data_IF_444927902645
#
_entry.id   IF_444927902645
#
_cell.length_a   1.000
_cell.length_b   1.000
_cell.length_c   1.000
_cell.angle_alpha   90.00
_cell.angle_beta   90.00
_cell.angle_gamma   90.00
#
_symmetry.space_group_name_H-M   'P 1'
#
loop_
_entity.id
_entity.type
_entity.pdbx_description
1 polymer ?
#
# COMPACT_ATOMS: atom_id res chain seq x y z
N UNK A 1 -62.73 -2.59 18.38
CA UNK A 1 -62.79 -2.05 19.37
C UNK A 1 -61.25 -2.42 20.33
N UNK A 2 -59.75 -2.40 20.05
CA UNK A 2 -59.08 -1.55 19.31
C UNK A 2 -58.15 -2.31 18.85
N UNK A 3 -57.72 -2.39 18.00
CA UNK A 3 -56.34 -2.78 17.03
C UNK A 3 -55.23 -1.78 17.98
N UNK A 4 -54.33 -2.77 18.33
CA UNK A 4 -53.08 -1.95 19.10
C UNK A 4 -51.92 -2.22 18.23
N UNK A 5 -51.47 -1.38 17.65
CA UNK A 5 -50.17 -1.18 16.39
C UNK A 5 -49.09 -1.42 17.24
N UNK A 6 -48.56 -3.25 16.40
CA UNK A 6 -47.71 -3.24 16.80
C UNK A 6 -46.58 -2.69 15.22
N UNK A 7 -45.86 -1.90 15.30
CA UNK A 7 -44.72 -0.83 14.41
C UNK A 7 -43.65 -2.10 13.93
N UNK A 8 -43.53 -2.90 12.82
CA UNK A 8 -43.03 -3.92 12.39
C UNK A 8 -41.44 -3.05 11.69
N UNK A 9 -40.87 -3.11 12.65
CA UNK A 9 -39.31 -2.90 12.69
C UNK A 9 -38.60 -3.20 11.04
N UNK A 10 -37.79 -2.38 10.39
CA UNK A 10 -37.66 -2.98 9.58
C UNK A 10 -36.41 -3.75 9.16
N UNK A 11 -36.83 -4.56 8.98
CA UNK A 11 -35.26 -5.36 9.12
C UNK A 11 -35.09 -5.08 7.37
N UNK A 12 -33.78 -4.88 7.69
CA UNK A 12 -32.87 -4.48 6.13
C UNK A 12 -32.43 -5.65 5.78
N UNK A 13 -33.32 -6.38 5.23
CA UNK A 13 -32.70 -7.82 4.37
C UNK A 13 -31.76 -7.93 4.19
N UNK A 14 -30.87 -8.83 4.97
CA UNK A 14 -29.52 -9.45 4.21
C UNK A 14 -29.48 -10.33 3.09
N UNK A 15 -29.43 -10.00 1.66
CA UNK A 15 -29.62 -11.14 1.26
C UNK A 15 -29.04 -10.74 -0.51
N UNK A 16 -27.15 -11.08 -0.23
CA UNK A 16 -26.31 -11.23 -1.10
C UNK A 16 -25.05 -11.49 0.06
N UNK A 17 -24.67 -12.60 -0.55
CA UNK A 17 -23.22 -13.63 -0.03
C UNK A 17 -22.30 -12.86 -0.45
N UNK A 18 -22.02 -11.92 -0.20
CA UNK A 18 -20.91 -10.74 0.09
C UNK A 18 -20.08 -10.71 1.38
N UNK A 19 -18.60 -11.37 1.18
CA UNK A 19 -17.68 -11.01 1.58
C UNK A 19 -17.75 -9.30 2.21
N UNK A 20 -18.21 -9.90 3.78
CA UNK A 20 -18.33 -8.97 4.74
C UNK A 20 -17.06 -7.80 4.59
N UNK A 21 -17.34 -6.57 4.30
CA UNK A 21 -15.50 -5.72 4.23
C UNK A 21 -15.56 -5.22 5.73
N UNK A 22 -13.69 -5.52 5.79
CA UNK A 22 -13.42 -5.16 7.37
C UNK A 22 -12.91 -3.60 7.15
N UNK A 23 -13.66 -2.97 8.08
CA UNK A 23 -13.99 -1.58 8.45
C UNK A 23 -12.23 -1.24 9.23
N UNK A 24 -11.90 -2.32 9.97
CA UNK A 24 -10.47 -2.26 10.45
C UNK A 24 -9.53 -2.22 9.43
N UNK A 25 -9.66 -2.67 8.42
CA UNK A 25 -8.67 -3.01 7.08
C UNK A 25 -8.90 -1.84 6.12
N UNK A 26 -10.10 -1.24 6.27
CA UNK A 26 -10.04 0.19 5.74
C UNK A 26 -9.53 1.47 6.16
N UNK A 27 -9.47 1.21 7.63
CA UNK A 27 -8.90 2.13 8.52
C UNK A 27 -7.22 1.45 8.32
N UNK A 28 -6.89 0.83 8.55
CA UNK A 28 -4.83 1.14 7.74
C UNK A 28 -5.09 1.83 6.75
N UNK A 29 -5.88 1.49 5.78
CA UNK A 29 -5.87 2.20 4.42
C UNK A 29 -5.76 3.49 4.79
N UNK A 30 -6.38 3.86 5.38
CA UNK A 30 -6.57 5.67 5.70
C UNK A 30 -5.64 6.25 6.36
N UNK A 31 -4.99 5.49 7.41
CA UNK A 31 -3.30 5.71 7.88
C UNK A 31 -2.61 6.00 7.02
N UNK A 32 -2.43 4.82 6.14
CA UNK A 32 -1.33 4.76 4.94
C UNK A 32 -1.57 5.78 3.89
N UNK A 33 -3.02 6.07 3.69
CA UNK A 33 -3.02 7.46 2.93
C UNK A 33 -2.75 8.39 3.25
N UNK A 34 -3.00 8.72 4.52
CA UNK A 34 -2.64 10.28 4.99
C UNK A 34 -0.99 10.42 5.31
N UNK A 35 -0.57 8.92 5.69
CA UNK A 35 0.94 9.06 6.04
C UNK A 35 1.47 9.63 4.39
N UNK A 36 1.15 9.04 3.54
CA UNK A 36 1.84 9.54 2.29
C UNK A 36 1.34 11.20 1.62
N UNK A 37 0.14 11.46 1.81
CA UNK A 37 -0.18 12.74 1.98
C UNK A 37 1.13 13.45 3.07
N UNK A 38 0.79 13.26 3.80
CA UNK A 38 1.45 14.17 4.80
C UNK A 38 2.91 14.36 4.68
N UNK A 39 3.85 13.15 4.03
CA UNK A 39 5.08 12.73 3.71
C UNK A 39 5.42 14.16 2.76
N UNK A 40 4.51 14.16 1.68
CA UNK A 40 4.54 15.01 0.10
C UNK A 40 3.95 16.23 0.29
N UNK A 41 3.14 16.80 1.84
CA UNK A 41 3.40 17.85 1.71
C UNK A 41 4.37 18.29 2.62
N UNK A 42 5.10 17.48 2.83
CA UNK A 42 6.10 18.12 3.82
C UNK A 42 7.00 18.27 2.74
N UNK A 43 7.44 17.93 1.94
CA UNK A 43 8.26 17.93 0.85
C UNK A 43 7.78 19.30 -0.13
N UNK A 44 6.94 19.29 -0.69
CA UNK A 44 5.93 20.55 -1.48
C UNK A 44 6.03 21.56 -0.71
N UNK A 45 6.01 21.96 0.74
CA UNK A 45 6.17 23.23 1.21
C UNK A 45 7.27 23.50 1.05
N UNK A 46 8.25 22.97 1.10
CA UNK A 46 9.83 23.36 0.67
C UNK A 46 10.31 23.32 2.14
N UNK A 47 9.35 22.73 3.18
CA UNK A 47 9.82 22.42 4.59
C UNK A 47 11.00 21.55 4.91
N UNK A 48 10.92 20.06 4.28
CA UNK A 48 11.64 19.17 4.35
C UNK A 48 12.74 19.05 3.29
N UNK A 49 12.91 20.15 2.48
CA UNK A 49 14.07 20.73 1.66
C UNK A 49 14.78 22.08 2.45
N UNK A 50 14.49 22.71 3.54
CA UNK A 50 14.92 23.81 4.16
C UNK A 50 15.87 23.23 4.48
N UNK A 51 17.24 24.36 4.97
CA UNK A 51 18.07 24.32 6.25
C UNK A 51 18.06 23.64 7.27
N UNK A 52 16.78 24.27 7.71
CA UNK A 52 16.35 23.76 9.22
C UNK A 52 15.63 22.56 9.61
N UNK A 53 14.79 22.00 8.37
CA UNK A 53 14.18 20.85 7.94
C UNK A 53 15.06 19.70 7.84
N UNK A 54 15.62 19.70 6.82
CA UNK A 54 16.46 18.70 6.18
C UNK A 54 17.68 18.01 7.58
N UNK A 55 17.49 19.03 8.69
CA UNK A 55 18.54 18.35 9.36
C UNK A 55 17.67 18.09 10.58
N UNK A 56 16.13 18.17 10.62
CA UNK A 56 15.65 17.96 11.60
C UNK A 56 14.73 16.49 11.34
N UNK A 57 14.93 15.61 12.89
CA UNK A 57 14.50 14.61 13.12
C UNK A 57 13.00 13.88 13.19
N UNK A 58 12.72 15.40 12.78
CA UNK A 58 10.77 15.15 12.79
C UNK A 58 10.65 15.45 11.37
N UNK A 59 11.55 15.94 10.43
CA UNK A 59 11.25 15.88 8.70
C UNK A 59 11.93 14.60 8.22
N UNK A 60 12.82 13.50 9.06
CA UNK A 60 13.06 12.21 9.15
C UNK A 60 12.14 11.43 9.27
N UNK A 61 11.34 11.39 10.31
CA UNK A 61 10.03 10.58 10.71
C UNK A 61 9.11 11.02 9.78
N UNK A 62 8.61 12.08 9.58
CA UNK A 62 7.94 12.58 8.54
C UNK A 62 7.97 11.74 6.99
N UNK A 63 9.40 12.00 6.94
CA UNK A 63 10.04 11.30 5.58
C UNK A 63 9.68 9.50 5.43
N UNK A 64 10.01 9.00 6.69
CA UNK A 64 10.01 7.55 6.70
C UNK A 64 8.94 7.41 6.87
N UNK A 65 7.90 8.08 7.89
CA UNK A 65 6.21 7.90 7.85
C UNK A 65 5.61 7.68 6.06
N UNK A 66 5.86 8.02 5.48
CA UNK A 66 5.11 8.15 4.03
C UNK A 66 6.01 7.07 3.26
N UNK A 67 7.01 6.19 3.00
CA UNK A 67 7.26 5.13 2.82
C UNK A 67 6.72 3.64 3.80
N UNK A 68 7.12 4.25 4.90
CA UNK A 68 5.80 2.78 5.63
C UNK A 68 4.47 2.96 5.45
N UNK A 69 3.89 4.24 4.65
CA UNK A 69 2.48 3.99 4.39
C UNK A 69 2.60 3.26 2.86
N UNK A 70 3.72 3.24 2.04
CA UNK A 70 3.69 2.25 0.90
C UNK A 70 3.93 0.86 1.30
N UNK A 71 5.01 0.71 1.95
CA UNK A 71 4.78 -0.91 2.66
C UNK A 71 3.76 -1.28 2.54
N UNK A 72 2.65 -0.62 4.06
CA UNK A 72 1.41 -0.58 4.16
C UNK A 72 0.50 -1.42 3.31
N UNK A 73 0.56 -0.70 2.28
CA UNK A 73 -0.39 -0.98 1.40
C UNK A 73 -0.03 -2.13 0.17
N UNK A 74 1.41 -2.31 0.38
CA UNK A 74 1.98 -3.37 -0.22
C UNK A 74 2.04 -4.67 0.20
N UNK A 75 1.79 -4.81 1.76
CA UNK A 75 1.84 -6.14 2.38
C UNK A 75 0.19 -6.28 2.48
N UNK A 76 -0.79 -5.04 2.49
CA UNK A 76 -1.93 -5.54 2.39
C UNK A 76 -2.51 -5.82 1.34
N UNK A 77 -2.11 -5.21 -0.03
CA UNK A 77 -1.83 -5.89 -1.24
C UNK A 77 -1.97 -7.58 -1.40
N UNK A 78 -0.51 -8.01 -0.83
CA UNK A 78 -0.01 -9.16 -1.03
C UNK A 78 -0.72 -10.45 0.05
N UNK A 79 -1.60 -9.49 0.92
CA UNK A 79 -2.47 -10.46 2.32
C UNK A 79 -3.73 -9.95 1.40
N UNK A 80 -3.98 -9.62 0.52
CA UNK A 80 -5.76 -9.64 0.21
C UNK A 80 -5.94 -10.65 -0.83
N UNK A 81 -4.62 -10.22 -1.90
CA UNK A 81 -4.78 -11.13 -2.84
C UNK A 81 -4.18 -12.24 -3.31
N UNK A 82 -3.12 -12.90 -2.34
CA UNK A 82 -2.69 -14.17 -1.69
C UNK A 82 -3.41 -14.84 -1.38
N UNK A 83 -4.37 -14.26 -0.44
CA UNK A 83 -5.88 -14.74 0.39
C UNK A 83 -6.61 -15.89 -0.24
N UNK A 84 -7.19 -15.08 -1.92
CA UNK A 84 -7.55 -15.95 -2.22
C UNK A 84 -6.53 -17.37 -3.00
N UNK A 85 -5.53 -17.05 -3.73
CA UNK A 85 -5.02 -18.43 -3.96
C UNK A 85 -4.35 -19.26 -3.41
N UNK A 86 -3.94 -18.89 -1.70
CA UNK A 86 -3.48 -19.83 -1.26
C UNK A 86 -4.63 -20.44 0.00
N UNK A 87 -5.60 -20.22 -0.41
CA UNK A 87 -6.64 -20.83 0.43
C UNK A 87 -6.85 -22.22 -0.82
N UNK A 88 -6.95 -21.70 -2.19
CA UNK A 88 -6.65 -23.13 -2.84
C UNK A 88 -5.76 -23.97 -3.03
N UNK A 89 -4.56 -23.26 -2.77
CA UNK A 89 -3.04 -24.19 -2.57
C UNK A 89 -3.36 -24.88 -1.71
N UNK A 90 -3.58 -24.88 -0.86
CA UNK A 90 -3.68 -25.57 0.74
C UNK A 90 -4.95 -26.36 0.73
N UNK A 91 -6.12 -26.11 0.75
CA UNK A 91 -7.35 -26.63 0.86
C UNK A 91 -8.26 -26.76 -0.14
N UNK A 92 -7.69 -27.21 -1.62
CA UNK A 92 -8.39 -26.91 -2.64
C UNK A 92 -9.47 -26.60 -2.93
N UNK A 93 -9.81 -25.58 -2.48
CA UNK A 93 -10.90 -24.70 -2.69
C UNK A 93 -10.95 -24.19 -4.33
N UNK A 94 -12.62 -23.81 -4.75
CA UNK A 94 -12.37 -23.31 -6.14
C UNK A 94 -11.68 -21.97 -6.56
N UNK A 95 -11.62 -22.33 -7.98
CA UNK A 95 -10.14 -21.08 -8.57
C UNK A 95 -11.25 -20.00 -9.02
N UNK A 96 -10.92 -18.91 -8.60
CA UNK A 96 -11.28 -17.49 -9.65
C UNK A 96 -11.02 -17.55 -10.67
N UNK A 97 -11.37 -17.54 -12.21
CA UNK A 97 -11.57 -17.54 -13.24
C UNK A 97 -10.24 -16.45 -13.36
N UNK A 98 -9.26 -16.76 -14.05
CA UNK A 98 -8.16 -15.56 -14.13
C UNK A 98 -8.54 -14.47 -15.58
N UNK A 99 -9.84 -14.58 -16.20
CA UNK A 99 -10.40 -12.76 -16.63
C UNK A 99 -10.87 -12.69 -15.96
N UNK A 100 -12.08 -13.09 -15.05
CA UNK A 100 -12.58 -11.85 -14.03
C UNK A 100 -11.00 -11.35 -12.97
N UNK A 101 -10.51 -12.25 -12.43
CA UNK A 101 -9.34 -11.78 -12.10
C UNK A 101 -9.02 -10.30 -12.26
N UNK A 102 -8.38 -10.43 -13.64
CA UNK A 102 -7.92 -9.22 -14.24
C UNK A 102 -8.96 -8.51 -14.60
N UNK A 103 -10.12 -8.72 -14.65
CA UNK A 103 -11.00 -7.38 -15.07
C UNK A 103 -10.81 -6.74 -13.99
N UNK A 104 -11.51 -7.25 -12.57
CA UNK A 104 -11.53 -6.53 -11.04
C UNK A 104 -10.47 -5.91 -10.83
N UNK A 105 -9.13 -6.57 -11.51
CA UNK A 105 -7.99 -5.61 -10.57
C UNK A 105 -7.45 -4.17 -12.26
N UNK A 106 -8.54 -4.64 -13.40
CA UNK A 106 -8.40 -3.36 -14.20
C UNK A 106 -8.88 -2.38 -13.56
N UNK A 107 -10.25 -2.71 -13.20
CA UNK A 107 -11.67 -1.86 -13.08
C UNK A 107 -11.23 -0.92 -11.68
N UNK A 108 -10.45 -1.58 -11.06
CA UNK A 108 -9.92 -0.82 -9.89
C UNK A 108 -8.87 0.10 -9.80
N UNK A 109 -8.04 0.00 -10.96
CA UNK A 109 -6.79 0.89 -11.29
C UNK A 109 -7.52 1.85 -11.93
N UNK A 110 -7.36 1.24 -13.30
CA UNK A 110 -7.41 2.19 -14.53
C UNK A 110 -8.10 3.40 -14.78
N UNK A 111 -9.58 3.32 -14.19
CA UNK A 111 -10.36 4.30 -14.76
C UNK A 111 -10.29 5.26 -13.75
N UNK A 112 -10.11 5.23 -12.59
CA UNK A 112 -9.61 6.65 -12.00
C UNK A 112 -8.48 7.28 -11.98
N UNK A 113 -7.69 6.35 -12.49
CA UNK A 113 -5.99 6.99 -12.84
C UNK A 113 -6.09 7.51 -14.45
N UNK A 114 -6.78 7.03 -15.28
CA UNK A 114 -6.80 7.90 -16.06
C UNK A 114 -7.84 9.28 -15.84
N UNK A 115 -8.88 9.36 -15.31
CA UNK A 115 -9.22 10.44 -14.73
C UNK A 115 -8.64 11.30 -14.25
N UNK A 116 -7.60 11.38 -13.21
CA UNK A 116 -6.86 11.83 -12.55
C UNK A 116 -5.70 12.31 -12.98
N UNK A 117 -5.40 11.38 -14.44
CA UNK A 117 -3.93 11.96 -15.49
C UNK A 117 -4.65 13.06 -16.21
N UNK A 118 -5.37 12.62 -16.76
CA UNK A 118 -6.27 14.10 -17.74
C UNK A 118 -6.83 14.63 -16.86
N UNK A 119 -7.36 14.99 -15.75
CA UNK A 119 -7.00 16.50 -14.99
C UNK A 119 -5.84 16.76 -14.67
N UNK A 120 -4.93 16.06 -14.34
CA UNK A 120 -3.33 16.71 -14.48
C UNK A 120 -3.07 17.11 -15.57
N UNK A 121 -3.04 16.63 -17.05
CA UNK A 121 -2.63 17.13 -17.60
C UNK A 121 -3.25 18.55 -18.02
N UNK A 122 -4.92 18.72 -18.09
CA UNK A 122 -5.76 19.53 -18.65
C UNK A 122 -5.56 21.07 -17.57
N UNK A 123 -5.53 20.54 -16.00
CA UNK A 123 -4.56 21.55 -15.01
C UNK A 123 -3.43 22.15 -15.35
N UNK A 124 -2.75 21.39 -15.22
CA UNK A 124 -1.19 21.61 -14.89
C UNK A 124 -0.65 22.28 -16.88
N UNK A 125 -1.30 21.63 -17.80
CA UNK A 125 -0.82 21.85 -19.22
C UNK A 125 0.83 21.43 -19.84
N UNK A 126 1.01 20.56 -18.87
CA UNK A 126 1.87 19.53 -18.97
C UNK A 126 2.01 18.76 -20.37
N UNK A 127 3.04 18.88 -21.31
CA UNK A 127 2.97 18.39 -22.88
C UNK A 127 2.94 16.86 -22.60
N UNK A 128 1.99 16.26 -23.58
CA UNK A 128 2.04 15.18 -23.66
C UNK A 128 2.80 14.92 -25.18
N UNK A 129 4.12 14.43 -24.47
CA UNK A 129 4.99 14.79 -25.52
C UNK A 129 4.74 13.11 -26.54
N UNK A 130 4.76 13.44 -27.93
CA UNK A 130 4.28 12.26 -28.86
C UNK A 130 5.61 11.49 -28.35
N UNK A 131 4.98 9.50 -27.83
CA UNK A 131 6.14 8.45 -27.22
C UNK A 131 5.60 8.28 -26.16
N UNK A 132 5.87 9.65 -25.12
CA UNK A 132 5.49 9.36 -23.92
C UNK A 132 4.10 9.72 -23.11
N UNK A 133 3.24 9.19 -24.05
CA UNK A 133 1.71 9.23 -23.90
C UNK A 133 1.00 7.83 -23.37
N UNK A 134 1.86 6.73 -24.22
CA UNK A 134 1.66 5.40 -24.22
C UNK A 134 2.06 4.98 -22.72
N UNK A 135 3.10 5.30 -22.05
CA UNK A 135 3.72 5.06 -21.10
C UNK A 135 3.07 5.36 -19.49
N UNK A 136 2.21 6.93 -19.55
CA UNK A 136 1.49 7.47 -18.92
C UNK A 136 0.25 6.54 -18.99
N UNK A 137 -0.47 5.97 -19.95
CA UNK A 137 -1.47 5.63 -19.98
C UNK A 137 -1.34 4.21 -19.09
N UNK A 138 -0.30 3.33 -19.05
CA UNK A 138 0.16 1.99 -19.16
C UNK A 138 0.65 1.62 -18.15
N UNK A 139 0.89 3.32 -17.17
CA UNK A 139 1.63 3.32 -16.05
C UNK A 139 3.38 3.08 -16.16
N UNK A 140 3.58 2.21 -17.27
CA UNK A 140 5.38 2.15 -17.84
C UNK A 140 6.14 3.14 -18.40
N UNK A 141 5.30 4.63 -18.28
CA UNK A 141 6.45 5.77 -18.80
C UNK A 141 7.79 5.76 -17.74
N UNK A 142 8.11 5.30 -16.44
CA UNK A 142 9.59 5.69 -16.07
C UNK A 142 10.01 4.06 -16.26
N UNK A 143 9.66 3.55 -17.10
CA UNK A 143 10.15 2.49 -17.80
C UNK A 143 11.46 2.49 -19.15
N UNK A 144 10.60 4.05 -19.65
CA UNK A 144 10.58 3.72 -20.97
C UNK A 144 11.48 5.22 -21.00
N UNK A 145 11.13 6.33 -20.39
CA UNK A 145 11.35 7.81 -20.50
C UNK A 145 12.96 7.94 -19.32
N UNK A 146 13.83 9.34 -19.33
CA UNK A 146 14.10 9.71 -18.33
C UNK A 146 13.98 11.39 -18.25
N UNK A 147 13.51 11.77 -19.09
CA UNK A 147 12.94 13.03 -19.36
C UNK A 147 11.75 13.37 -18.13
N UNK A 148 12.00 14.47 -18.06
CA UNK A 148 10.61 15.84 -17.06
C UNK A 148 9.41 15.18 -17.22
N UNK A 149 9.04 14.88 -15.73
CA UNK A 149 8.06 14.12 -15.07
C UNK A 149 6.83 14.34 -15.55
N UNK A 150 5.76 14.53 -16.84
CA UNK A 150 5.10 15.10 -16.90
C UNK A 150 3.52 14.13 -16.68
N UNK A 151 3.55 14.33 -15.44
CA UNK A 151 2.47 13.11 -14.66
C UNK A 151 2.46 12.96 -13.37
N UNK A 152 1.31 11.94 -12.70
CA UNK A 152 0.82 11.58 -11.32
C UNK A 152 2.42 11.35 -10.66
N UNK A 153 3.16 11.78 -10.12
CA UNK A 153 4.49 11.58 -9.49
C UNK A 153 4.49 10.06 -8.45
N UNK A 154 3.46 10.00 -8.06
CA UNK A 154 2.96 8.96 -7.34
C UNK A 154 2.82 7.41 -8.07
N UNK A 155 2.27 7.40 -8.80
CA UNK A 155 1.77 6.45 -9.95
C UNK A 155 2.59 5.19 -9.94
N UNK A 156 4.19 5.56 -9.80
CA UNK A 156 5.31 4.39 -9.93
C UNK A 156 4.38 3.23 -8.98
N UNK A 157 4.06 3.32 -7.52
CA UNK A 157 3.66 2.45 -6.49
C UNK A 157 2.37 1.72 -7.36
N UNK A 158 1.80 2.25 -8.27
CA UNK A 158 0.97 1.22 -8.79
C UNK A 158 1.35 0.49 -10.29
N UNK A 159 1.91 0.80 -11.14
CA UNK A 159 2.79 0.17 -12.46
C UNK A 159 3.70 -0.91 -10.96
N UNK A 160 3.97 -0.94 -9.74
CA UNK A 160 4.68 -2.15 -9.06
C UNK A 160 3.62 -2.67 -8.79
N UNK A 161 2.31 -2.18 -8.38
CA UNK A 161 0.88 -3.28 -7.53
C UNK A 161 0.08 -3.95 -9.08
N UNK A 162 0.32 -3.20 -10.30
CA UNK A 162 0.12 -3.70 -11.47
C UNK A 162 0.87 -5.27 -11.82
N UNK A 163 2.13 -4.92 -11.93
CA UNK A 163 3.33 -5.94 -12.03
C UNK A 163 3.17 -6.83 -10.92
N UNK A 164 2.76 -7.13 -9.88
CA UNK A 164 2.39 -7.86 -8.97
C UNK A 164 0.91 -8.83 -9.22
N UNK A 165 0.25 -7.99 -9.65
CA UNK A 165 -1.26 -7.98 -10.06
C UNK A 165 -0.93 -9.52 -11.21
N UNK A 166 0.40 -9.19 -12.34
CA UNK A 166 0.50 -9.89 -13.65
C UNK A 166 1.23 -11.22 -12.93
N UNK A 167 1.61 -10.88 -11.66
CA UNK A 167 3.12 -11.53 -11.37
C UNK A 167 2.24 -13.03 -10.43
N UNK A 168 1.21 -12.78 -9.86
CA UNK A 168 0.40 -13.66 -8.84
C UNK A 168 -0.02 -14.53 -9.37
N UNK A 169 -0.65 -14.85 -10.53
CA UNK A 169 -1.12 -15.93 -10.98
C UNK A 169 -0.45 -17.06 -11.15
N UNK A 170 0.99 -16.65 -11.84
CA UNK A 170 1.75 -17.45 -12.32
C UNK A 170 2.62 -17.98 -11.04
N UNK A 171 2.45 -17.24 -9.99
CA UNK A 171 3.25 -17.97 -8.74
C UNK A 171 2.61 -18.88 -7.72
N UNK A 172 1.49 -18.51 -8.06
CA UNK A 172 0.34 -18.79 -7.45
C UNK A 172 0.00 -20.56 -7.97
N UNK A 173 0.11 -21.04 -9.85
CA UNK A 173 -0.03 -21.60 -10.40
C UNK A 173 1.18 -22.87 -10.23
N UNK A 174 2.37 -22.21 -10.40
CA UNK A 174 3.69 -22.83 -9.98
C UNK A 174 3.56 -23.66 -8.96
N UNK A 175 3.30 -22.69 -7.43
CA UNK A 175 3.08 -22.74 -5.88
C UNK A 175 1.96 -24.78 -6.24
N UNK A 176 0.75 -24.08 -6.67
CA UNK A 176 -0.41 -25.20 -6.86
C UNK A 176 0.46 -26.86 -7.75
N UNK A 177 1.17 -26.39 -8.77
CA UNK A 177 1.94 -27.62 -9.19
C UNK A 177 3.00 -28.45 -8.22
N UNK A 178 3.35 -27.39 -7.68
CA UNK A 178 4.61 -28.32 -6.28
C UNK A 178 3.54 -28.89 -5.37
N UNK A 179 2.22 -28.78 -4.98
CA UNK A 179 1.89 -28.60 -3.77
C UNK A 179 0.60 -30.20 -4.11
N UNK A 180 0.22 -30.08 -5.58
CA UNK A 180 -1.41 -30.53 -5.63
C UNK A 180 -1.24 -32.01 -5.50
N UNK A 181 0.00 -32.74 -5.00
CA UNK A 181 0.00 -34.61 -4.35
C UNK A 181 0.36 -34.13 -3.23
N UNK A 182 0.71 -33.58 -2.72
CA UNK A 182 1.26 -33.27 -1.09
C UNK A 182 0.02 -33.24 -0.20
N UNK A 183 0.73 -33.89 1.00
CA UNK A 183 -0.36 -33.33 2.68
C UNK A 183 -0.04 -31.89 2.98
N UNK A 184 -1.11 -31.25 2.98
CA UNK A 184 -1.21 -29.90 3.57
C UNK A 184 -0.17 -29.46 4.42
N UNK A 185 0.74 -30.07 5.59
CA UNK A 185 1.83 -29.32 5.74
C UNK A 185 2.89 -28.99 5.20
N UNK A 186 3.12 -30.19 4.12
CA UNK A 186 4.67 -30.00 2.89
C UNK A 186 4.05 -28.69 2.19
N UNK A 187 2.63 -28.63 1.96
CA UNK A 187 2.05 -27.37 1.19
C UNK A 187 2.50 -26.08 1.92
N UNK A 188 1.73 -26.26 3.16
CA UNK A 188 2.60 -25.27 3.89
C UNK A 188 3.70 -24.44 3.93
N UNK A 189 4.41 -25.32 4.05
CA UNK A 189 6.47 -25.41 4.46
C UNK A 189 6.76 -25.12 2.83
N UNK A 190 6.26 -25.90 1.83
CA UNK A 190 6.22 -25.27 0.40
C UNK A 190 6.11 -23.68 -0.02
N UNK A 191 4.90 -23.44 0.43
CA UNK A 191 5.04 -21.90 0.47
C UNK A 191 5.49 -21.13 0.87
N UNK A 192 6.02 -21.66 2.73
CA UNK A 192 6.53 -20.20 3.10
C UNK A 192 8.28 -20.25 3.08
N UNK A 193 8.45 -21.39 2.50
CA UNK A 193 9.94 -21.24 1.65
C UNK A 193 9.81 -20.65 0.60
N UNK A 194 9.33 -20.85 -0.60
CA UNK A 194 8.66 -20.32 -1.09
C UNK A 194 8.75 -17.95 -1.42
N UNK A 195 7.85 -18.07 -0.21
CA UNK A 195 7.68 -16.59 0.60
C UNK A 195 9.35 -16.13 1.05
N UNK A 196 10.01 -17.08 1.76
CA UNK A 196 11.60 -16.64 2.38
C UNK A 196 12.25 -16.52 0.77
N UNK A 197 11.74 -17.47 -0.19
CA UNK A 197 12.58 -17.39 -1.18
C UNK A 197 12.97 -16.03 -1.95
N UNK A 198 11.55 -15.35 -1.87
CA UNK A 198 11.00 -13.60 -2.68
C UNK A 198 11.72 -12.73 -1.71
N UNK A 199 11.46 -12.78 -0.70
CA UNK A 199 12.70 -11.96 0.48
C UNK A 199 13.88 -12.25 -0.08
N UNK A 200 14.00 -13.31 0.12
CA UNK A 200 16.33 -13.24 -0.54
C UNK A 200 16.20 -12.71 -1.91
N UNK A 201 15.28 -13.08 -2.33
CA UNK A 201 15.44 -12.40 -4.43
C UNK A 201 15.42 -10.92 -4.11
N UNK A 202 14.84 -10.30 -3.05
CA UNK A 202 14.57 -9.10 -3.38
C UNK A 202 15.68 -8.31 -2.41
N UNK A 203 16.27 -8.81 -1.53
CA UNK A 203 17.84 -8.38 -1.40
C UNK A 203 18.91 -8.53 -2.08
N UNK A 204 18.40 -9.62 -2.71
CA UNK A 204 19.82 -10.38 -3.62
C UNK A 204 19.91 -9.02 -5.00
N UNK A 205 18.32 -8.88 -5.40
CA UNK A 205 18.43 -7.79 -6.20
C UNK A 205 19.09 -6.23 -6.24
N UNK A 206 18.43 -5.65 -4.81
CA UNK A 206 18.95 -4.59 -4.28
C UNK A 206 20.32 -4.57 -4.06
N UNK A 207 21.16 -5.71 -3.97
CA UNK A 207 22.57 -5.79 -3.37
C UNK A 207 23.61 -5.76 -4.44
N UNK A 208 22.97 -6.96 -5.57
CA UNK A 208 23.86 -7.37 -6.63
C UNK A 208 23.15 -7.02 -8.05
N UNK A 209 22.33 -6.88 -7.98
CA UNK A 209 21.73 -5.89 -9.62
C UNK A 209 21.37 -4.90 -9.95
N UNK A 210 20.87 -3.73 -8.76
CA UNK A 210 21.17 -3.05 -8.57
C UNK A 210 21.90 -1.96 -8.82
N UNK A 211 23.26 -2.51 -8.24
CA UNK A 211 24.66 -1.34 -7.94
C UNK A 211 25.02 -1.86 -9.54
N UNK A 212 25.45 -2.81 -10.06
CA UNK A 212 25.19 -3.53 -11.84
C UNK A 212 24.91 -2.96 -12.63
N UNK A 213 23.88 -2.16 -12.50
CA UNK A 213 23.49 -1.38 -13.74
C UNK A 213 23.72 0.11 -13.62
N UNK A 214 24.13 0.63 -14.55
CA UNK A 214 24.47 2.06 -14.90
C UNK A 214 23.54 2.86 -14.11
N UNK A 215 23.88 4.16 -13.07
CA UNK A 215 23.63 4.81 -12.26
C UNK A 215 22.41 5.69 -12.49
N UNK A 216 22.17 5.97 -14.44
CA UNK A 216 21.09 6.52 -14.80
C UNK A 216 19.84 5.60 -14.36
N UNK A 217 19.95 3.88 -14.59
CA UNK A 217 19.31 3.35 -14.80
C UNK A 217 18.97 2.62 -13.17
N UNK A 218 19.73 2.87 -12.58
CA UNK A 218 19.49 2.41 -11.05
C UNK A 218 18.19 3.26 -10.03
N UNK A 219 17.51 3.96 -10.89
CA UNK A 219 16.10 4.18 -9.95
C UNK A 219 15.12 3.69 -10.38
N UNK A 220 15.21 3.38 -11.80
CA UNK A 220 14.17 2.35 -12.21
C UNK A 220 14.30 1.18 -11.97
N UNK A 221 15.69 0.60 -11.13
CA UNK A 221 16.02 -0.07 -11.19
C UNK A 221 15.07 -0.96 -9.28
N UNK A 222 15.37 0.14 -8.59
CA UNK A 222 15.04 0.41 -7.06
C UNK A 222 13.56 0.54 -7.34
N UNK A 223 12.28 0.92 -8.17
CA UNK A 223 11.44 1.34 -8.18
C UNK A 223 10.56 -0.02 -9.09
N UNK A 224 11.10 -0.95 -9.09
CA UNK A 224 10.67 -2.12 -9.86
C UNK A 224 10.26 -2.93 -8.85
N UNK A 225 8.87 -4.33 -9.08
CA UNK A 225 8.74 -5.27 -8.31
C UNK A 225 9.85 -5.76 -7.46
N UNK A 226 10.78 -6.17 -8.58
CA UNK A 226 11.87 -7.52 -7.49
C UNK A 226 12.08 -6.59 -6.31
N UNK A 227 12.09 -4.99 -6.37
CA UNK A 227 13.17 -4.66 -4.94
C UNK A 227 11.85 -4.77 -3.54
N UNK A 228 9.76 -5.13 -4.41
CA UNK A 228 9.36 -4.82 -2.85
C UNK A 228 9.16 -6.37 -2.49
N UNK A 229 9.34 -6.95 -3.47
CA UNK A 229 8.68 -8.80 -3.27
C UNK A 229 8.55 -8.57 -1.83
N UNK A 230 10.06 -8.62 -0.69
CA UNK A 230 9.74 -8.95 0.68
C UNK A 230 8.41 -8.31 1.48
N UNK A 231 7.80 -6.77 1.01
CA UNK A 231 6.53 -6.64 1.07
C UNK A 231 5.32 -7.39 1.17
N UNK A 232 5.35 -7.60 -0.54
CA UNK A 232 4.29 -8.65 -0.55
C UNK A 232 4.20 -9.74 0.05
N UNK A 233 5.13 -10.42 -0.32
CA UNK A 233 5.94 -11.75 0.83
C UNK A 233 5.26 -11.77 2.50
N UNK A 234 5.38 -10.61 2.83
CA UNK A 234 5.31 -10.12 4.41
C UNK A 234 3.69 -10.46 4.44
N UNK A 235 2.84 -9.63 3.26
CA UNK A 235 1.43 -9.96 3.46
C UNK A 235 0.97 -11.38 2.96
N UNK A 236 1.79 -11.32 2.17
CA UNK A 236 1.52 -13.55 1.45
C UNK A 236 1.41 -14.13 2.53
N UNK A 237 2.45 -14.04 3.70
CA UNK A 237 2.64 -14.82 5.09
C UNK A 237 1.29 -14.95 5.74
N UNK A 238 0.70 -13.32 6.28
CA UNK A 238 0.10 -12.92 6.66
C UNK A 238 -1.38 -13.88 6.25
N UNK A 239 -1.61 -13.86 4.75
CA UNK A 239 -2.52 -14.78 4.21
C UNK A 239 -2.65 -16.07 4.87
N UNK A 240 -1.76 -16.66 4.69
CA UNK A 240 -1.03 -17.91 4.88
C UNK A 240 -1.77 -18.38 5.76
N UNK A 241 -1.20 -17.99 7.61
CA UNK A 241 -1.86 -17.63 8.60
C UNK A 241 -2.95 -17.36 9.06
N UNK A 242 -3.63 -16.51 8.49
CA UNK A 242 -5.25 -16.01 8.08
C UNK A 242 -6.14 -17.54 8.04
N UNK A 243 -5.79 -17.99 6.65
CA UNK A 243 -6.27 -19.03 6.06
C UNK A 243 -5.91 -20.01 7.05
N UNK A 244 -4.98 -20.24 7.55
CA UNK A 244 -4.79 -21.58 8.27
C UNK A 244 -5.63 -21.44 9.66
N UNK A 245 -5.69 -20.66 9.95
CA UNK A 245 -6.18 -20.03 11.75
C UNK A 245 -8.21 -20.33 11.41
N UNK A 246 -8.48 -20.08 10.15
CA UNK A 246 -9.79 -20.17 9.45
C UNK A 246 -9.97 -21.11 9.14
N UNK A 247 -9.48 -22.22 8.70
CA UNK A 247 -9.77 -23.41 8.59
C UNK A 247 -10.01 -24.60 9.71
N UNK A 248 -9.98 -23.74 10.80
CA UNK A 248 -10.18 -24.54 12.29
C UNK A 248 -8.92 -24.84 12.71
N UNK A 249 -7.79 -24.80 11.79
CA UNK A 249 -6.02 -25.30 12.59
C UNK A 249 -6.02 -24.46 13.38
N UNK A 250 -4.53 -24.81 14.12
CA UNK A 250 -4.17 -24.17 15.79
C UNK A 250 -3.19 -23.15 14.85
N UNK A 251 -2.87 -22.56 15.43
CA UNK A 251 -1.33 -21.33 14.87
C UNK A 251 -0.65 -21.82 15.84
N UNK A 252 0.77 -21.96 15.24
CA UNK A 252 1.99 -21.94 16.60
C UNK A 252 1.23 -21.26 17.68
N UNK A 253 2.08 -21.44 19.03
CA UNK A 253 1.63 -20.60 20.05
C UNK A 253 2.49 -19.46 19.90
N UNK A 254 3.59 -18.87 19.50
CA UNK A 254 4.45 -17.78 19.16
C UNK A 254 3.53 -16.81 18.38
N UNK A 255 2.94 -17.28 17.48
CA UNK A 255 2.05 -16.88 16.52
C UNK A 255 0.67 -16.39 16.97
N UNK A 256 -0.53 -17.01 17.66
CA UNK A 256 -1.28 -16.90 18.20
C UNK A 256 -1.40 -15.80 19.43
N UNK A 257 0.20 -16.07 20.30
CA UNK A 257 0.38 -15.21 21.25
C UNK A 257 0.25 -13.55 20.82
N UNK A 258 1.38 -13.61 20.19
CA UNK A 258 1.58 -12.24 18.81
C UNK A 258 0.57 -11.61 18.58
N UNK A 259 -0.43 -12.49 17.78
CA UNK A 259 -1.64 -11.53 17.04
C UNK A 259 -2.59 -11.13 18.50
N UNK A 260 -2.75 -11.60 19.50
CA UNK A 260 -3.52 -11.31 20.46
C UNK A 260 -2.89 -9.78 21.36
N UNK A 261 -1.59 -9.59 21.15
CA UNK A 261 -1.26 -8.57 21.90
C UNK A 261 -0.83 -7.72 21.00
N UNK A 262 -1.40 -6.92 20.90
CA UNK A 262 -1.17 -5.69 19.44
C UNK A 262 -0.13 -4.48 19.74
N UNK A 263 -0.32 -4.13 21.11
CA UNK A 263 0.68 -3.10 22.05
C UNK A 263 1.77 -4.07 21.51
N UNK A 264 2.29 -5.29 21.73
CA UNK A 264 3.59 -5.23 21.69
C UNK A 264 4.01 -5.27 20.30
N UNK A 265 3.09 -5.85 19.25
CA UNK A 265 3.15 -5.62 17.55
C UNK A 265 3.29 -4.30 17.11
N UNK A 266 2.81 -3.42 17.60
CA UNK A 266 3.21 -2.39 17.42
C UNK A 266 4.13 -1.20 17.89
N UNK A 267 4.24 -1.94 19.54
CA UNK A 267 5.94 -1.49 19.65
C UNK A 267 6.93 -1.70 19.23
N UNK A 268 7.09 -3.14 19.01
CA UNK A 268 8.19 -3.86 18.11
C UNK A 268 8.13 -3.27 16.64
N UNK A 269 7.23 -3.29 15.76
CA UNK A 269 7.01 -2.30 14.70
C UNK A 269 7.50 -1.19 15.01
N UNK A 270 6.99 -0.17 15.83
CA UNK A 270 7.41 1.23 15.89
C UNK A 270 9.37 1.41 16.24
N UNK A 271 9.74 0.41 16.91
CA UNK A 271 11.10 0.13 17.15
C UNK A 271 12.05 0.10 16.11
N UNK A 272 11.22 -1.18 15.28
CA UNK A 272 11.76 -1.02 13.39
C UNK A 272 11.63 -0.01 12.91
N UNK A 273 10.28 0.52 12.85
CA UNK A 273 10.58 2.22 12.08
C UNK A 273 11.81 3.41 12.92
N UNK A 274 11.60 3.50 13.96
CA UNK A 274 12.21 4.41 14.34
C UNK A 274 13.76 3.94 14.72
N UNK A 275 14.37 2.95 14.50
CA UNK A 275 15.60 1.91 13.91
C UNK A 275 15.91 2.41 12.39
N UNK A 276 14.99 2.74 11.44
CA UNK A 276 15.20 3.37 10.17
C UNK A 276 15.39 4.63 10.31
N UNK A 277 14.22 5.39 10.94
CA UNK A 277 14.90 6.77 11.34
C UNK A 277 16.18 7.39 11.68
N UNK A 278 16.64 6.93 12.78
CA UNK A 278 18.09 6.91 13.41
C UNK A 278 18.69 6.59 12.56
N UNK A 279 19.10 5.51 11.57
CA UNK A 279 20.22 4.85 10.22
C UNK A 279 20.10 6.35 9.45
N UNK A 280 18.97 6.77 8.86
CA UNK A 280 19.12 7.57 7.84
C UNK A 280 19.10 8.92 8.44
N UNK A 281 18.61 9.13 10.05
CA UNK A 281 19.57 10.77 9.83
C UNK A 281 20.76 10.75 10.60
N UNK A 282 21.54 9.88 11.27
CA UNK A 282 22.95 9.57 11.35
C UNK A 282 23.68 9.58 10.05
N UNK A 283 23.04 9.32 8.72
CA UNK A 283 23.85 9.31 7.83
C UNK A 283 23.90 10.61 7.13
N UNK A 284 22.72 11.46 7.38
CA UNK A 284 22.52 12.72 6.55
C UNK A 284 22.98 13.31 7.16
N UNK A 285 23.39 13.89 8.57
CA UNK A 285 23.97 14.28 9.53
C UNK A 285 25.43 14.55 9.25
N UNK A 286 26.26 12.69 8.65
CA UNK A 286 27.48 12.58 8.23
C UNK A 286 28.25 13.43 6.89
N UNK A 287 27.54 13.90 6.19
CA UNK A 287 27.96 14.82 5.26
C UNK A 287 27.11 14.08 3.99
N UNK A 288 26.50 13.03 3.99
CA UNK A 288 26.34 12.09 2.90
C UNK A 288 24.65 12.53 2.53
N UNK A 289 23.82 13.25 2.48
CA UNK A 289 22.55 13.91 2.37
C UNK A 289 21.90 12.40 1.16
N UNK A 290 22.44 12.47 0.23
CA UNK A 290 22.29 11.89 -1.17
C UNK A 290 22.14 9.91 -1.39
N UNK A 291 23.45 9.84 -0.19
CA UNK A 291 24.01 8.48 -0.50
C UNK A 291 22.98 7.43 0.02
N UNK A 292 22.05 6.81 -0.44
CA UNK A 292 21.66 5.23 0.08
C UNK A 292 22.78 4.67 -0.36
N UNK A 293 23.32 4.39 0.69
CA UNK A 293 23.65 2.75 0.46
C UNK A 293 23.22 1.33 0.11
N UNK A 294 23.58 0.70 -0.51
CA UNK A 294 23.04 -0.60 -0.80
C UNK A 294 22.33 -1.25 0.30
N UNK A 295 23.22 -1.38 1.09
CA UNK A 295 23.16 -1.76 2.61
C UNK A 295 22.19 -1.16 3.25
N UNK A 296 21.89 0.26 3.32
CA UNK A 296 20.71 0.72 3.89
C UNK A 296 19.78 0.82 3.42
N UNK A 297 19.62 0.54 2.09
CA UNK A 297 18.61 0.38 1.19
C UNK A 297 17.51 -1.16 1.63
N UNK A 298 18.73 -2.19 1.92
CA UNK A 298 18.48 -3.22 1.89
C UNK A 298 18.10 -3.34 3.73
N UNK A 299 18.70 -2.38 4.32
CA UNK A 299 18.24 -2.76 5.87
C UNK A 299 16.86 -1.67 6.07
N UNK A 300 16.07 -0.48 5.52
CA UNK A 300 14.97 -0.02 5.24
C UNK A 300 14.34 -1.00 4.82
N UNK A 301 14.27 -1.55 3.45
CA UNK A 301 12.94 -2.82 2.98
C UNK A 301 12.69 -3.82 4.01
N UNK A 302 13.97 -4.35 4.25
CA UNK A 302 13.55 -5.54 5.51
C UNK A 302 13.20 -4.73 6.55
N UNK A 303 13.53 -3.75 7.13
CA UNK A 303 12.59 -3.04 8.64
C UNK A 303 11.33 -2.61 8.51
N UNK A 304 11.11 -1.89 7.20
CA UNK A 304 9.56 -1.52 7.25
C UNK A 304 8.54 -2.95 6.85
N UNK A 305 9.58 -3.43 6.04
CA UNK A 305 8.35 -4.87 5.71
C UNK A 305 8.32 -5.71 7.00
N UNK A 306 9.16 -5.35 7.64
CA UNK A 306 8.75 -6.17 9.35
C UNK A 306 7.60 -5.12 10.19
N UNK A 307 8.00 -3.93 9.76
CA UNK A 307 7.19 -2.97 10.72
C UNK A 307 5.56 -2.92 9.83
N UNK A 308 5.24 -3.26 8.83
CA UNK A 308 3.97 -3.56 8.39
C UNK A 308 3.50 -4.68 8.60
N UNK A 309 4.39 -5.61 8.40
CA UNK A 309 4.06 -7.16 9.34
C UNK A 309 3.28 -7.04 10.20
N UNK A 310 3.93 -6.50 11.39
CA UNK A 310 3.45 -6.67 12.94
C UNK A 310 2.43 -5.77 13.14
N UNK A 311 2.51 -4.47 12.51
CA UNK A 311 1.58 -3.16 12.34
C UNK A 311 -0.32 -4.37 11.99
N UNK A 312 0.29 -4.81 11.14
CA UNK A 312 -1.10 -5.69 10.62
C UNK A 312 -1.27 -7.08 10.60
N UNK A 313 -0.21 -7.90 11.56
CA UNK A 313 -0.74 -9.43 11.76
C UNK A 313 -2.07 -8.97 12.66
N UNK A 314 -2.57 -8.47 14.24
CA UNK A 314 -3.08 -8.01 14.83
C UNK A 314 -4.43 -7.96 14.59
N UNK A 315 -4.27 -7.26 13.15
CA UNK A 315 -5.82 -6.94 12.39
C UNK A 315 -5.98 -7.86 11.46
N UNK A 316 -5.25 -8.59 10.86
CA UNK A 316 -5.42 -9.72 10.05
C UNK A 316 -5.95 -11.19 10.44
N UNK A 317 -5.17 -11.18 11.44
CA UNK A 317 -5.88 -12.78 12.09
C UNK A 317 -6.83 -11.92 13.80
N UNK A 318 -7.99 -13.09 13.12
CA UNK A 318 -8.90 -13.37 14.27
C UNK A 318 -8.81 -13.42 15.59
N UNK A 319 -8.64 -12.06 16.25
CA UNK A 319 -8.17 -12.24 17.70
C UNK A 319 -8.72 -11.61 18.68
N UNK A 320 -8.47 -11.33 19.54
CA UNK A 320 -9.64 -10.61 20.52
C UNK A 320 -9.46 -8.71 20.06
N UNK A 321 -11.00 -8.32 19.93
CA UNK A 321 -11.01 -7.05 19.81
C UNK A 321 -10.66 -6.01 20.75
N UNK A 322 -9.64 -4.83 20.52
CA UNK A 322 -9.22 -4.50 21.14
C UNK A 322 -9.33 -3.41 21.24
N UNK A 323 -10.03 -2.11 22.22
CA UNK A 323 -9.82 -0.13 21.61
C UNK A 323 -8.79 0.11 20.85
N UNK A 324 -7.89 -0.52 20.19
CA UNK A 324 -7.08 -0.17 19.05
C UNK A 324 -7.56 -0.82 17.57
N UNK A 325 -8.66 -2.30 17.51
CA UNK A 325 -9.06 -2.12 16.98
C UNK A 325 -10.52 -1.09 16.01
N UNK A 326 -11.27 -0.87 17.42
CA UNK A 326 -12.50 -0.27 17.34
C UNK A 326 -12.13 1.43 17.20
N UNK A 327 -10.58 1.97 17.32
CA UNK A 327 -10.49 3.32 16.87
C UNK A 327 -9.98 3.03 15.23
N UNK A 328 -8.95 2.01 14.72
CA UNK A 328 -8.55 2.03 13.81
C UNK A 328 -9.89 1.49 12.85
N UNK A 329 -10.62 0.79 13.15
CA UNK A 329 -11.98 0.22 12.44
C UNK A 329 -12.78 2.03 12.67
N UNK A 330 -12.82 2.57 13.34
CA UNK A 330 -13.82 3.74 13.35
C UNK A 330 -14.30 4.03 12.06
N UNK A 331 -15.76 4.40 12.38
CA UNK A 331 -16.40 4.96 11.36
C UNK A 331 -15.91 6.39 10.26
N UNK A 332 -15.08 7.71 10.85
CA UNK A 332 -14.12 8.42 9.89
C UNK A 332 -13.10 7.65 9.19
N UNK A 333 -12.31 6.41 10.03
CA UNK A 333 -10.86 6.24 9.51
C UNK A 333 -11.56 4.73 8.53
N UNK A 334 -12.65 4.37 8.54
CA UNK A 334 -13.33 3.37 7.64
C UNK A 334 -13.52 4.10 6.67
N UNK A 335 -14.24 5.35 6.69
CA UNK A 335 -15.02 6.22 5.63
C UNK A 335 -13.71 6.88 4.61
N UNK A 336 -12.90 6.95 5.39
CA UNK A 336 -11.52 7.56 4.46
C UNK A 336 -10.87 6.74 3.64
N UNK A 337 -11.05 5.45 3.99
CA UNK A 337 -10.21 4.26 3.86
C UNK A 337 -10.85 3.53 2.61
N UNK A 338 -11.80 4.33 2.74
CA UNK A 338 -12.85 3.70 1.41
C UNK A 338 -12.40 4.53 0.25
N UNK A 339 -12.36 5.75 0.48
CA UNK A 339 -11.74 6.87 -0.88
C UNK A 339 -10.16 7.02 -0.57
N UNK A 340 -9.51 6.11 -0.12
CA UNK A 340 -8.35 6.38 -0.11
C UNK A 340 -7.31 6.24 -1.12
N UNK A 341 -7.88 5.36 -2.34
CA UNK A 341 -7.45 5.55 -3.71
C UNK A 341 -7.13 6.85 -4.43
N UNK A 342 -8.66 7.53 -4.71
CA UNK A 342 -8.89 9.12 -4.90
C UNK A 342 -7.82 9.51 -4.26
N UNK A 343 -7.89 9.72 -2.71
CA UNK A 343 -6.83 11.24 -2.05
C UNK A 343 -5.65 10.78 -2.40
N UNK A 344 -4.87 9.23 -2.68
CA UNK A 344 -3.78 9.07 -3.03
C UNK A 344 -3.75 9.51 -4.56
N UNK A 345 -4.61 9.40 -5.84
CA UNK A 345 -4.47 10.24 -7.23
C UNK A 345 -4.34 11.49 -6.88
N UNK A 346 -5.05 12.36 -6.32
CA UNK A 346 -5.56 13.82 -6.68
C UNK A 346 -4.77 14.50 -5.54
N UNK A 347 -4.16 13.92 -4.58
CA UNK A 347 -3.47 14.77 -3.41
C UNK A 347 -2.02 15.56 -4.63
N UNK A 348 -1.30 15.19 -5.35
CA UNK A 348 -0.40 15.91 -6.11
C UNK A 348 -0.81 17.05 -7.08
N UNK A 349 -1.63 16.86 -7.30
CA UNK A 349 -2.39 18.14 -8.29
C UNK A 349 -2.80 18.83 -7.78
N UNK A 350 -2.95 18.50 -6.72
CA UNK A 350 -4.28 19.95 -5.39
C UNK A 350 -2.35 20.45 -4.77
N UNK A 351 -1.62 19.45 -4.46
CA UNK A 351 -0.15 20.09 -4.11
C UNK A 351 0.09 21.46 -4.93
N UNK A 352 0.45 21.06 -6.18
CA UNK A 352 1.09 21.86 -7.11
C UNK A 352 0.18 23.22 -7.60
N UNK A 353 -1.27 22.91 -7.71
CA UNK A 353 -1.91 24.12 -7.54
C UNK A 353 -1.91 24.86 -6.64
N UNK A 354 -2.00 24.60 -5.58
CA UNK A 354 -2.20 24.97 -4.17
C UNK A 354 -0.56 26.07 -4.35
N UNK A 355 0.78 25.60 -4.65
CA UNK A 355 1.67 26.41 -5.00
C UNK A 355 1.78 27.55 -6.06
N UNK A 356 0.85 27.41 -7.05
CA UNK A 356 0.91 28.26 -7.87
C UNK A 356 0.21 29.73 -7.80
N UNK A 357 -0.88 28.94 -6.96
CA UNK A 357 -1.74 30.23 -6.42
C UNK A 357 -1.36 30.80 -4.63
N UNK A 358 -0.40 30.30 -3.94
CA UNK A 358 -0.20 30.48 -2.28
C UNK A 358 1.04 29.98 -2.35
N UNK A 359 1.73 31.23 -1.72
CA UNK A 359 2.78 31.08 -1.08
C UNK A 359 2.64 30.38 0.55
N UNK A 360 3.88 29.52 0.26
CA UNK A 360 4.13 28.60 1.67
C UNK A 360 5.53 28.75 2.19
N UNK A 361 5.88 29.14 3.39
CA UNK A 361 6.59 29.12 4.15
C UNK A 361 7.50 28.23 3.98
N UNK A 362 9.45 28.06 4.24
CA UNK A 362 9.93 26.01 3.79
C UNK A 362 9.74 26.31 5.52
N UNK A 363 9.28 26.20 6.01
CA UNK A 363 9.35 26.23 7.79
C UNK A 363 8.01 25.19 8.18
N UNK A 364 8.10 24.68 9.46
CA UNK A 364 6.81 23.59 9.98
C UNK A 364 5.25 24.28 9.52
N UNK A 365 5.29 25.93 10.25
CA UNK A 365 3.79 26.47 10.22
C UNK A 365 3.22 26.27 7.96
N UNK A 366 4.97 26.40 7.40
CA UNK A 366 3.92 26.72 6.21
C UNK A 366 3.74 25.26 5.38
N UNK A 367 4.15 24.06 6.32
CA UNK A 367 3.96 22.36 6.01
C UNK A 367 2.85 21.71 6.63
N UNK A 368 2.71 22.28 8.13
CA UNK A 368 0.67 22.73 8.68
C UNK A 368 -0.32 23.04 7.95
N UNK A 369 0.36 24.20 7.15
CA UNK A 369 -0.59 25.05 6.45
C UNK A 369 -1.08 24.06 5.18
N UNK A 370 0.15 23.39 4.52
CA UNK A 370 0.03 22.85 3.38
C UNK A 370 -1.46 21.31 3.56
N UNK A 371 -0.30 20.79 5.19
CA UNK A 371 -2.04 19.99 5.19
C UNK A 371 -2.73 19.72 5.59
N UNK A 372 -3.35 20.84 6.30
CA UNK A 372 -4.48 21.31 6.51
C UNK A 372 -5.59 21.86 5.56
N UNK A 373 -4.73 22.22 4.35
CA UNK A 373 -5.72 22.55 2.97
C UNK A 373 -5.66 21.30 2.11
N UNK A 374 -4.93 20.31 2.13
CA UNK A 374 -4.64 19.47 0.69
C UNK A 374 -5.37 18.00 1.46
N UNK A 375 -5.29 17.91 2.65
CA UNK A 375 -5.64 16.72 2.94
C UNK A 375 -7.55 16.89 3.30
N UNK A 376 -8.07 17.84 3.30
CA UNK A 376 -9.87 17.88 2.99
C UNK A 376 -9.95 18.50 1.63
N UNK A 377 -9.34 19.21 0.85
CA UNK A 377 -9.22 18.88 -0.49
C UNK A 377 -9.02 17.76 -1.15
N UNK A 378 -8.28 16.54 -1.08
CA UNK A 378 -7.86 15.46 -1.34
C UNK A 378 -8.84 14.88 -0.93
N UNK A 379 -9.34 14.53 0.12
CA UNK A 379 -10.51 14.07 0.27
C UNK A 379 -11.60 13.85 -0.08
N UNK A 380 -11.79 15.47 -0.19
CA UNK A 380 -13.04 15.79 -1.12
C UNK A 380 -13.25 15.33 -2.56
N UNK A 381 -12.63 15.41 -3.00
CA UNK A 381 -11.95 14.70 -4.56
C UNK A 381 -11.79 13.55 -4.57
N UNK A 382 -11.03 13.11 -4.05
CA UNK A 382 -11.29 11.53 -3.42
C UNK A 382 -12.96 10.67 -3.12
N UNK A 383 -13.83 11.25 -2.23
CA UNK A 383 -15.00 11.16 -2.39
C UNK A 383 -15.88 10.86 -3.70
N UNK A 384 -15.49 12.56 -4.25
CA UNK A 384 -16.07 12.43 -5.85
C UNK A 384 -15.76 11.13 -6.58
N UNK A 385 -14.19 11.17 -6.86
CA UNK A 385 -13.75 10.14 -7.67
C UNK A 385 -13.80 8.78 -7.47
N UNK A 386 -14.18 8.36 -6.01
CA UNK A 386 -14.86 7.10 -5.82
C UNK A 386 -16.25 6.83 -6.11
N UNK A 387 -17.03 7.66 -5.67
CA UNK A 387 -18.58 7.69 -6.14
C UNK A 387 -18.90 7.71 -7.13
N UNK A 388 -18.45 8.69 -8.21
CA UNK A 388 -18.55 8.93 -9.71
C UNK A 388 -17.86 8.11 -10.68
N UNK A 389 -16.67 7.64 -10.69
CA UNK A 389 -15.64 6.48 -10.78
C UNK A 389 -16.17 5.15 -10.81
N UNK A 390 -15.01 5.10 -9.44
CA UNK A 390 -14.48 4.22 -8.53
C UNK A 390 -15.53 2.74 -8.68
N UNK A 391 -16.68 3.34 -7.81
CA UNK A 391 -17.57 2.83 -7.35
C UNK A 391 -18.95 2.51 -8.47
N UNK A 392 -19.24 2.80 -9.67
CA UNK A 392 -19.17 2.64 -11.32
C UNK A 392 -18.63 1.08 -11.61
N UNK A 393 -17.35 1.70 -11.90
CA UNK A 393 -16.63 0.49 -12.70
C UNK A 393 -16.14 -0.78 -12.23
N UNK A 394 -16.05 -0.80 -10.29
CA UNK A 394 -15.94 -1.91 -9.57
C UNK A 394 -17.25 -3.02 -9.75
N UNK A 395 -18.29 -2.23 -9.77
CA UNK A 395 -19.99 -2.41 -10.26
C UNK A 395 -20.08 -3.44 -11.66
N UNK A 396 -19.26 -3.11 -12.80
CA UNK A 396 -19.12 -3.54 -13.45
C UNK A 396 -18.27 -5.08 -14.14
N UNK A 397 -17.76 -5.57 -12.99
CA UNK A 397 -17.20 -6.38 -12.88
C UNK A 397 -17.94 -7.73 -12.50
N UNK A 398 -18.59 -8.78 -13.53
CA UNK A 398 -19.58 -9.45 -13.18
C UNK A 398 -19.01 -10.79 -12.34
#
# INVERSE_FOLDING_TARGET
MAEADIEPEKRVDSTTTGRKRSTTLDGVRALAALAVVVYHCSGASGFATSAHGSKSVFVAVVGNFGNFGVAVFFVLSGYLLFREFVRKILFDGERTPLPHYFERRFLRIYPAYWVALIGFVVVTGAPLVAGGAFGLLTLTERQFSEAVFPGIGVAWTLYVEIAFYVFMPFFAGFLWLLCRRRDVLIRVTIVLVALVGLVVFAHVWIGLIVPAVPPDMRIRFRMNLPTYFGWFAAGMALAVASVWSRSGRTLPKSIAQLANRPVVCWSVGLLAFLMVVLIQTNFRFRGRPDYESTLMLQARMFLQGIAALLFLLPMAIDGRATRLHAFVGSRPLAWIGVISYGIYLWHQIIMKELLEWMAFSPDFFGFLKMVAIVVPIASLFGWVSFRLIEKPALSLAK
#
